data_IF_471287797211
#
_entry.id   IF_471287797211
#
_cell.length_a   1.000
_cell.length_b   1.000
_cell.length_c   1.000
_cell.angle_alpha   90.00
_cell.angle_beta   90.00
_cell.angle_gamma   90.00
#
_symmetry.space_group_name_H-M   'P 1'
#
loop_
_entity.id
_entity.type
_entity.pdbx_description
1 polymer ?
#
# COMPACT_ATOMS: atom_id res chain seq x y z
N UNK A 1 -19.35 8.17 0.00
CA UNK A 1 -18.55 8.76 -1.92
C UNK A 1 -19.70 9.42 -2.40
N UNK A 2 -19.25 10.36 -2.05
CA UNK A 2 -20.87 11.93 -3.75
C UNK A 2 -20.10 11.25 -4.65
N UNK A 3 -21.08 10.96 -5.67
CA UNK A 3 -21.08 10.73 -7.08
C UNK A 3 -21.58 12.02 -8.01
N UNK A 4 -21.35 12.51 -8.92
CA UNK A 4 -21.62 13.19 -9.93
C UNK A 4 -23.69 13.32 -10.22
N UNK A 5 -23.94 14.39 -10.40
CA UNK A 5 -25.17 14.20 -9.96
C UNK A 5 -25.50 14.16 -11.98
N UNK A 6 -26.21 12.65 -11.99
CA UNK A 6 -26.40 12.41 -13.67
C UNK A 6 -27.50 13.85 -14.55
N UNK A 7 -27.83 14.86 -13.49
CA UNK A 7 -28.67 15.72 -13.92
C UNK A 7 -28.05 17.08 -13.99
N UNK A 8 -26.56 17.08 -13.44
CA UNK A 8 -25.74 18.19 -14.04
C UNK A 8 -24.92 18.20 -14.50
N UNK A 9 -24.37 16.39 -14.87
CA UNK A 9 -22.60 16.21 -15.15
C UNK A 9 -23.11 15.28 -16.18
N UNK A 10 -21.81 14.87 -17.08
CA UNK A 10 -22.23 13.94 -17.76
C UNK A 10 -20.68 13.32 -18.39
N UNK A 11 -20.78 12.28 -18.86
CA UNK A 11 -19.70 11.59 -19.66
C UNK A 11 -19.47 11.95 -21.15
N UNK A 12 -18.34 12.20 -21.95
CA UNK A 12 -18.33 12.35 -22.95
C UNK A 12 -18.12 11.39 -24.17
N UNK A 13 -16.48 11.58 -24.26
CA UNK A 13 -15.86 10.09 -24.88
C UNK A 13 -14.54 10.22 -24.60
N UNK A 14 -13.38 9.13 -24.76
CA UNK A 14 -12.09 9.31 -24.80
C UNK A 14 -11.24 10.66 -25.82
N UNK A 15 -10.77 11.27 -25.10
CA UNK A 15 -10.19 12.25 -26.09
C UNK A 15 -9.23 13.21 -25.04
N UNK A 16 -8.47 14.13 -25.18
CA UNK A 16 -7.67 14.44 -24.30
C UNK A 16 -7.93 15.74 -23.31
N UNK A 17 -7.82 15.45 -22.16
CA UNK A 17 -8.52 16.26 -20.76
C UNK A 17 -7.12 16.83 -20.13
N UNK A 18 -7.77 17.61 -19.22
CA UNK A 18 -6.61 18.35 -19.10
C UNK A 18 -5.92 17.74 -17.83
N UNK A 19 -4.28 17.80 -18.29
CA UNK A 19 -3.83 17.02 -17.94
C UNK A 19 -3.40 17.08 -16.58
N UNK A 20 -3.46 15.75 -15.84
CA UNK A 20 -2.50 15.81 -14.10
C UNK A 20 -1.54 14.65 -14.37
N UNK A 21 -0.86 15.02 -12.82
CA UNK A 21 0.61 14.03 -12.77
C UNK A 21 -0.60 13.02 -11.53
N UNK A 22 -0.63 11.90 -11.44
CA UNK A 22 -1.17 11.33 -10.69
C UNK A 22 -0.47 9.57 -10.03
N UNK A 23 -0.32 9.42 -8.89
CA UNK A 23 0.32 7.30 -8.99
C UNK A 23 -1.00 6.82 -9.20
N UNK A 24 -0.67 5.76 -10.44
CA UNK A 24 -1.50 4.88 -10.49
C UNK A 24 -1.92 4.09 -9.63
N UNK A 25 -3.63 3.90 -9.32
CA UNK A 25 -4.12 2.61 -8.52
C UNK A 25 -3.87 1.39 -8.89
N UNK A 26 -3.35 0.87 -9.74
CA UNK A 26 -2.93 -0.41 -10.75
C UNK A 26 -1.55 -0.44 -10.19
N UNK A 27 -0.50 -0.01 -11.23
CA UNK A 27 0.55 -0.72 -11.62
C UNK A 27 1.14 0.15 -10.34
N UNK A 28 1.25 1.56 -9.62
CA UNK A 28 1.93 2.18 -8.54
C UNK A 28 2.45 3.41 -9.20
N UNK A 29 3.29 3.13 -10.32
CA UNK A 29 4.00 3.98 -11.10
C UNK A 29 3.45 5.43 -10.76
N UNK A 30 4.08 6.92 -10.57
CA UNK A 30 3.84 8.11 -10.90
C UNK A 30 3.89 8.33 -12.31
N UNK A 31 2.90 8.56 -12.99
CA UNK A 31 2.37 9.46 -13.98
C UNK A 31 2.09 10.48 -14.52
N UNK A 32 2.14 11.22 -15.67
CA UNK A 32 1.36 12.11 -16.02
C UNK A 32 0.45 11.81 -17.26
N UNK A 33 -0.89 12.37 -17.05
CA UNK A 33 -1.59 11.73 -18.44
C UNK A 33 -2.71 13.15 -18.69
N UNK A 34 -2.63 13.24 -20.34
CA UNK A 34 -3.62 14.13 -20.35
C UNK A 34 -5.20 13.36 -21.60
N UNK A 35 -5.05 12.10 -21.12
CA UNK A 35 -5.86 11.00 -22.07
C UNK A 35 -6.80 10.27 -21.03
N UNK A 36 -8.06 10.64 -21.59
CA UNK A 36 -8.92 9.39 -21.14
C UNK A 36 -10.08 10.39 -21.20
N UNK A 37 -11.39 9.75 -20.07
CA UNK A 37 -13.00 10.52 -20.49
C UNK A 37 -13.07 11.50 -19.17
N UNK A 38 -13.46 13.10 -19.98
CA UNK A 38 -13.35 13.80 -19.12
C UNK A 38 -15.11 14.07 -18.85
N UNK A 39 -15.00 13.81 -17.23
CA UNK A 39 -16.87 14.95 -17.01
C UNK A 39 -16.71 16.16 -16.86
N UNK A 40 -17.84 16.43 -17.45
CA UNK A 40 -18.24 18.12 -17.74
C UNK A 40 -19.31 18.54 -16.74
N UNK A 41 -19.68 19.86 -16.34
CA UNK A 41 -20.42 20.67 -15.77
C UNK A 41 -21.91 20.74 -16.75
N UNK A 42 -21.92 20.00 -18.15
CA UNK A 42 -22.85 20.02 -18.96
C UNK A 42 -23.65 18.12 -18.45
N UNK A 43 -24.96 18.00 -18.96
CA UNK A 43 -25.33 17.19 -18.59
C UNK A 43 -24.67 16.15 -19.91
N UNK A 44 -24.02 16.70 -21.39
CA UNK A 44 -23.59 15.96 -22.33
C UNK A 44 -21.97 15.66 -21.99
N UNK A 45 -21.82 16.23 -21.15
CA UNK A 45 -20.65 15.77 -20.53
C UNK A 45 -19.29 17.39 -21.56
N UNK A 46 -20.02 18.07 -22.14
CA UNK A 46 -19.62 19.51 -22.45
C UNK A 46 -19.27 20.69 -21.26
N UNK A 47 -18.73 21.54 -21.55
CA UNK A 47 -18.31 22.51 -20.33
C UNK A 47 -16.76 22.26 -19.49
N UNK A 48 -17.15 23.23 -18.32
CA UNK A 48 -15.32 22.84 -17.60
C UNK A 48 -15.09 21.51 -16.76
N UNK A 49 -14.10 20.67 -17.37
CA UNK A 49 -13.76 19.43 -16.63
C UNK A 49 -13.89 19.70 -14.97
N UNK A 50 -14.37 18.60 -14.21
CA UNK A 50 -14.47 18.54 -13.06
C UNK A 50 -14.28 17.26 -12.03
N UNK A 51 -13.72 16.45 -13.11
CA UNK A 51 -13.25 15.34 -12.84
C UNK A 51 -13.08 14.10 -14.00
N UNK A 52 -13.07 13.09 -13.91
CA UNK A 52 -12.83 12.32 -15.28
C UNK A 52 -12.14 10.84 -15.05
N UNK A 53 -11.78 9.86 -16.03
CA UNK A 53 -10.99 8.93 -15.61
C UNK A 53 -10.11 9.29 -16.54
N UNK A 54 -8.76 9.04 -16.24
CA UNK A 54 -7.53 9.68 -16.62
C UNK A 54 -6.73 7.78 -17.02
N UNK A 55 -6.09 7.63 -18.54
CA UNK A 55 -5.81 6.88 -18.51
C UNK A 55 -4.39 6.53 -18.40
N UNK A 56 -4.32 5.25 -17.91
CA UNK A 56 -2.26 5.94 -17.20
C UNK A 56 -1.58 5.02 -18.61
N UNK A 57 -0.51 6.17 -19.29
CA UNK A 57 0.44 5.92 -19.83
C UNK A 57 1.26 4.74 -19.63
N UNK A 58 1.52 4.39 -18.37
CA UNK A 58 2.56 3.11 -18.61
C UNK A 58 1.88 1.51 -18.59
N UNK A 59 0.58 1.32 -17.83
CA UNK A 59 0.01 -0.03 -17.76
C UNK A 59 -1.55 0.10 -18.66
N UNK A 60 -1.92 1.26 -19.04
CA UNK A 60 -3.19 1.39 -19.59
C UNK A 60 -4.47 1.16 -18.61
N UNK A 61 -4.07 1.31 -17.32
CA UNK A 61 -5.50 1.48 -16.22
C UNK A 61 -5.88 2.54 -16.00
N UNK A 62 -7.14 2.75 -16.30
CA UNK A 62 -8.19 3.52 -15.85
C UNK A 62 -8.49 4.09 -14.64
N UNK A 63 -7.93 5.12 -13.94
CA UNK A 63 -7.98 6.08 -12.85
C UNK A 63 -8.68 7.44 -12.90
N UNK A 64 -10.01 7.17 -11.97
CA UNK A 64 -11.11 7.92 -11.65
C UNK A 64 -10.59 8.95 -10.64
N UNK A 65 -10.61 9.96 -11.10
CA UNK A 65 -10.84 11.30 -10.10
C UNK A 65 -12.35 11.85 -10.04
N UNK A 66 -12.36 11.69 -8.68
CA UNK A 66 -13.58 12.95 -8.34
C UNK A 66 -13.56 14.67 -8.16
N UNK A 67 -14.71 15.24 -7.53
CA UNK A 67 -14.70 16.19 -7.57
C UNK A 67 -13.53 16.92 -6.36
N UNK A 68 -13.40 16.18 -5.45
CA UNK A 68 -12.33 16.69 -4.12
C UNK A 68 -10.98 16.54 -4.50
N UNK A 69 -11.40 15.51 -5.74
CA UNK A 69 -9.60 15.40 -6.88
C UNK A 69 -8.98 13.60 -5.87
N UNK A 70 -9.50 13.21 -5.34
CA UNK A 70 -9.73 11.94 -4.89
C UNK A 70 -9.50 10.77 -5.92
N UNK A 71 -8.59 9.99 -5.55
CA UNK A 71 -8.44 9.15 -6.99
C UNK A 71 -9.18 7.82 -6.53
N UNK A 72 -9.42 6.54 -7.76
CA UNK A 72 -9.84 5.32 -7.65
C UNK A 72 -8.94 4.79 -8.45
N UNK A 73 -8.65 3.61 -8.25
CA UNK A 73 -8.54 2.88 -7.67
C UNK A 73 -7.60 3.82 -6.40
N UNK A 74 -7.35 3.86 -5.41
CA UNK A 74 -6.32 4.52 -4.12
C UNK A 74 -4.85 4.15 -4.50
N UNK A 75 -4.20 5.16 -4.39
CA UNK A 75 -2.59 4.32 -4.34
C UNK A 75 -2.11 3.47 -3.32
N UNK A 76 -1.66 2.78 -3.90
CA UNK A 76 -1.04 1.52 -2.73
C UNK A 76 0.48 1.98 -2.10
N UNK A 77 0.40 1.99 -0.88
CA UNK A 77 1.17 2.49 0.20
C UNK A 77 2.14 1.64 0.12
N UNK A 78 3.50 1.75 0.63
CA UNK A 78 4.67 1.09 0.35
C UNK A 78 5.07 0.85 -0.65
N UNK A 79 6.47 0.17 -0.79
CA UNK A 79 6.67 -0.51 -2.47
C UNK A 79 6.57 -1.93 -2.49
N UNK A 80 6.58 -2.69 -3.34
CA UNK A 80 6.98 -3.80 -3.81
C UNK A 80 8.27 -4.30 -3.77
N UNK A 81 8.45 -5.53 -2.84
CA UNK A 81 10.27 -5.67 -2.38
C UNK A 81 10.72 -6.79 -3.14
N UNK A 82 11.12 -7.31 -3.69
CA UNK A 82 11.78 -7.82 -4.81
C UNK A 82 12.66 -9.25 -3.80
N UNK A 83 12.56 -10.44 -4.71
CA UNK A 83 13.26 -11.42 -4.19
C UNK A 83 12.99 -12.22 -3.11
N UNK A 84 11.78 -11.50 -2.74
CA UNK A 84 10.64 -12.60 -1.29
C UNK A 84 10.23 -13.78 -2.13
N UNK A 85 10.65 -14.84 -1.05
CA UNK A 85 9.42 -15.80 -1.13
C UNK A 85 7.88 -15.39 -1.61
N UNK A 86 7.43 -16.46 -2.63
CA UNK A 86 6.73 -16.15 -2.84
C UNK A 86 4.87 -16.10 -1.92
N UNK A 87 5.00 -16.82 -0.70
CA UNK A 87 4.04 -16.71 -0.07
C UNK A 87 4.37 -15.82 1.00
N UNK A 88 5.30 -15.08 0.91
CA UNK A 88 5.75 -14.07 2.11
C UNK A 88 5.01 -12.52 0.97
N UNK A 89 5.56 -12.67 0.11
CA UNK A 89 5.06 -11.93 -0.83
C UNK A 89 3.71 -11.63 -1.82
N UNK A 90 3.04 -12.35 -1.41
CA UNK A 90 1.56 -12.45 -2.06
C UNK A 90 0.64 -11.93 -0.17
N UNK A 91 1.21 -12.58 0.70
CA UNK A 91 1.10 -12.18 2.03
C UNK A 91 1.04 -10.42 2.24
N UNK A 92 2.42 -9.87 1.54
CA UNK A 92 2.65 -8.62 1.80
C UNK A 92 1.74 -7.81 0.65
N UNK A 93 1.68 -8.21 -0.16
CA UNK A 93 0.67 -7.54 -1.84
C UNK A 93 -0.88 -7.24 -1.07
N UNK A 94 -1.07 -8.43 -0.41
CA UNK A 94 -2.65 -8.28 -0.10
C UNK A 94 -2.46 -7.65 0.79
N UNK A 95 -1.41 -7.53 2.37
CA UNK A 95 -1.87 -6.10 3.31
C UNK A 95 -1.74 -4.44 2.54
N UNK A 96 -0.93 -4.70 1.52
CA UNK A 96 -0.91 -3.38 0.34
C UNK A 96 -2.17 -3.26 -0.14
N UNK A 97 -2.79 -3.80 -1.03
CA UNK A 97 -3.98 -4.19 -1.39
C UNK A 97 -5.28 -3.67 -0.54
N UNK A 98 -5.02 -4.43 0.73
CA UNK A 98 -6.07 -4.13 1.86
C UNK A 98 -5.62 -2.56 2.18
N UNK A 99 -4.74 -1.90 2.36
CA UNK A 99 -4.52 -0.56 2.59
C UNK A 99 -5.24 0.17 1.97
N UNK A 100 -4.80 -0.28 0.24
CA UNK A 100 -5.20 0.81 -0.87
C UNK A 100 -6.85 0.99 -0.80
N UNK A 101 -7.58 -0.02 -0.09
CA UNK A 101 -9.15 -0.41 -0.16
C UNK A 101 -9.55 0.25 1.41
N UNK A 102 -8.96 0.90 2.17
CA UNK A 102 -8.75 1.40 3.71
C UNK A 102 -9.66 0.25 4.41
N UNK A 103 -9.62 -0.50 3.73
CA UNK A 103 -9.11 -2.09 5.33
C UNK A 103 -8.17 -2.20 5.93
N UNK A 104 -7.62 -1.10 6.63
CA UNK A 104 -6.92 -0.90 7.57
C UNK A 104 -6.68 -2.18 8.63
N UNK A 105 -7.50 -2.28 9.50
CA UNK A 105 -7.20 -3.39 10.41
C UNK A 105 -6.93 -4.94 9.74
N UNK A 106 -7.06 -4.96 8.17
CA UNK A 106 -6.95 -6.01 7.64
C UNK A 106 -5.46 -6.54 7.64
N UNK A 107 -4.98 -4.58 6.74
CA UNK A 107 -3.76 -4.69 6.03
C UNK A 107 -2.82 -5.11 7.56
N UNK A 108 -3.21 -3.90 8.96
CA UNK A 108 -2.61 -4.70 9.71
C UNK A 108 -2.34 -5.89 10.43
N UNK A 109 -3.65 -6.89 10.26
CA UNK A 109 -3.95 -8.53 10.84
C UNK A 109 -2.65 -9.10 9.82
N UNK A 110 -2.46 -8.81 8.48
CA UNK A 110 -1.59 -9.76 7.38
C UNK A 110 -0.56 -9.09 7.95
N UNK A 111 0.10 -7.84 7.88
CA UNK A 111 1.10 -7.53 8.23
C UNK A 111 1.90 -8.40 9.67
N UNK A 112 0.96 -8.52 10.21
CA UNK A 112 1.64 -9.19 11.70
C UNK A 112 1.53 -10.76 11.41
N UNK A 113 0.55 -11.10 10.95
CA UNK A 113 0.57 -12.41 10.14
C UNK A 113 2.08 -12.85 9.77
N UNK A 114 2.29 -11.75 8.67
CA UNK A 114 3.84 -12.38 8.17
C UNK A 114 4.98 -12.10 8.69
N UNK A 115 5.06 -11.11 9.90
CA UNK A 115 6.12 -11.00 10.97
C UNK A 115 6.27 -11.92 11.60
N UNK A 116 5.20 -12.52 11.96
CA UNK A 116 4.87 -14.05 12.72
C UNK A 116 5.50 -15.41 12.01
N UNK A 117 5.22 -15.14 10.45
CA UNK A 117 5.79 -16.22 9.70
C UNK A 117 7.47 -16.43 9.58
N UNK A 118 7.89 -15.05 9.55
CA UNK A 118 9.30 -14.74 8.79
C UNK A 118 9.91 -14.46 10.66
N UNK A 119 9.54 -14.68 11.77
CA UNK A 119 9.80 -15.17 12.97
C UNK A 119 9.96 -16.85 13.01
N UNK A 120 9.15 -17.21 12.87
CA UNK A 120 8.89 -19.22 12.62
C UNK A 120 10.23 -19.37 11.88
N UNK A 121 10.01 -18.89 10.58
CA UNK A 121 11.23 -19.32 9.19
C UNK A 121 12.74 -18.99 10.21
N UNK A 122 13.01 -18.14 10.75
CA UNK A 122 14.54 -17.67 11.29
C UNK A 122 14.30 -18.46 12.83
N UNK A 123 13.76 -19.37 13.23
CA UNK A 123 13.40 -20.56 14.15
C UNK A 123 12.95 -19.56 15.71
N UNK A 124 12.21 -18.74 15.53
CA UNK A 124 11.06 -18.67 16.47
C UNK A 124 10.21 -19.81 17.14
N UNK A 125 9.90 -19.62 18.25
CA UNK A 125 8.99 -21.15 18.46
C UNK A 125 7.18 -20.58 18.32
N UNK A 126 7.01 -21.45 17.54
CA UNK A 126 5.33 -21.29 17.26
C UNK A 126 4.62 -20.66 18.46
N UNK A 127 3.12 -20.30 18.39
CA UNK A 127 2.31 -19.65 19.10
C UNK A 127 2.94 -18.85 20.30
N UNK A 128 3.60 -17.89 19.82
CA UNK A 128 3.93 -16.93 20.80
C UNK A 128 2.95 -15.53 20.51
N UNK A 129 3.01 -14.58 21.25
CA UNK A 129 2.75 -13.42 21.39
C UNK A 129 3.30 -12.39 19.96
N UNK A 130 2.67 -11.61 18.81
CA UNK A 130 3.21 -10.90 17.80
C UNK A 130 4.50 -9.85 18.66
N UNK A 131 4.80 -9.20 19.79
CA UNK A 131 5.45 -8.61 20.45
C UNK A 131 6.83 -9.64 20.34
N UNK A 132 6.52 -10.43 20.97
CA UNK A 132 8.00 -11.79 20.96
C UNK A 132 8.30 -12.24 19.50
N UNK A 133 7.47 -12.02 18.64
CA UNK A 133 8.26 -12.09 17.07
C UNK A 133 9.02 -11.16 16.88
N UNK A 134 8.53 -10.26 17.36
CA UNK A 134 9.18 -8.65 16.78
C UNK A 134 10.31 -8.37 17.74
N UNK A 135 10.63 -8.93 19.06
CA UNK A 135 11.87 -8.91 20.48
C UNK A 135 12.85 -10.05 19.01
N UNK A 136 12.16 -11.23 19.43
CA UNK A 136 13.02 -12.54 18.68
C UNK A 136 13.67 -11.74 17.08
N UNK A 137 13.02 -11.37 16.09
CA UNK A 137 13.83 -10.26 14.75
C UNK A 137 14.48 -9.96 15.47
N UNK A 138 14.18 -8.74 16.38
CA UNK A 138 15.43 -7.62 17.05
C UNK A 138 16.78 -8.29 17.48
N UNK A 139 16.51 -8.74 18.57
CA UNK A 139 17.23 -9.74 19.42
C UNK A 139 18.72 -10.43 18.67
N UNK A 140 17.91 -11.18 17.70
CA UNK A 140 18.69 -12.01 16.79
C UNK A 140 19.10 -11.00 15.35
N UNK A 141 19.18 -9.92 15.07
CA UNK A 141 19.70 -8.82 14.65
C UNK A 141 19.57 -8.67 13.18
N UNK A 142 17.88 -9.44 12.86
CA UNK A 142 17.37 -9.43 11.16
C UNK A 142 16.89 -7.84 11.57
N UNK A 143 16.64 -6.84 12.50
CA UNK A 143 16.52 -5.45 12.70
C UNK A 143 17.67 -5.24 12.55
N UNK A 144 18.15 -3.77 11.80
CA UNK A 144 19.37 -3.32 11.96
C UNK A 144 19.22 -2.33 13.39
N UNK A 145 20.66 -1.91 14.41
CA UNK A 145 20.51 -1.14 15.25
C UNK A 145 19.03 -0.18 15.54
N UNK A 146 19.68 0.78 14.63
CA UNK A 146 19.01 1.92 14.41
C UNK A 146 17.15 1.45 14.14
N UNK A 147 16.94 0.46 13.64
CA UNK A 147 15.67 -0.08 13.50
C UNK A 147 14.58 -0.04 15.22
N UNK A 148 15.71 -0.36 16.21
CA UNK A 148 15.28 -0.45 17.40
C UNK A 148 13.79 0.53 17.71
N UNK A 149 13.91 1.97 17.61
CA UNK A 149 13.00 2.67 17.53
C UNK A 149 11.66 2.31 17.03
N UNK A 150 11.69 1.85 15.68
CA UNK A 150 10.47 1.29 15.36
C UNK A 150 10.29 -0.08 15.63
N UNK A 151 10.95 -1.00 16.54
CA UNK A 151 10.82 -1.95 17.52
C UNK A 151 9.78 -1.89 18.27
N UNK A 152 10.23 -0.77 19.02
CA UNK A 152 9.89 -0.09 20.62
C UNK A 152 7.97 0.34 19.81
N UNK A 153 7.90 1.28 18.85
CA UNK A 153 6.86 2.06 18.58
C UNK A 153 5.73 0.91 17.77
N UNK A 154 6.05 -0.39 17.22
CA UNK A 154 5.14 -1.26 16.77
C UNK A 154 4.69 -1.72 18.05
N UNK A 155 5.73 -2.37 19.01
CA UNK A 155 5.20 -3.23 20.72
C UNK A 155 4.64 -2.18 21.38
N UNK A 156 4.48 -0.96 21.28
CA UNK A 156 3.20 -0.05 22.04
C UNK A 156 2.22 0.00 21.18
N UNK A 157 1.88 -0.13 19.89
CA UNK A 157 0.84 0.05 18.91
C UNK A 157 -0.03 -1.79 19.26
N UNK A 158 1.10 -2.52 19.16
CA UNK A 158 0.58 -3.95 19.38
C UNK A 158 -0.04 -4.26 20.41
N UNK A 159 0.36 -3.57 21.74
CA UNK A 159 -0.08 -3.71 22.89
C UNK A 159 -1.26 -3.00 23.23
N UNK A 160 -1.72 -1.37 22.95
CA UNK A 160 -2.56 -0.98 22.79
C UNK A 160 -3.72 -1.85 22.32
N UNK A 161 -3.75 -2.01 20.47
CA UNK A 161 -4.48 -3.43 20.11
C UNK A 161 -4.54 -4.48 20.40
N UNK A 162 -4.29 -4.85 21.30
CA UNK A 162 -4.49 -6.34 21.74
C UNK A 162 -5.78 -5.97 22.81
N UNK A 163 -5.18 -4.82 23.75
CA UNK A 163 -5.99 -4.56 24.93
C UNK A 163 -7.51 -3.68 24.75
N UNK A 164 -7.58 -2.93 23.25
CA UNK A 164 -8.69 -2.36 22.94
C UNK A 164 -8.91 -2.93 21.95
N UNK A 165 -10.50 -3.42 21.64
CA UNK A 165 -11.34 -3.82 20.26
C UNK A 165 -11.64 -3.10 19.63
N UNK A 166 -10.71 -2.32 19.17
CA UNK A 166 -10.43 -0.78 18.47
C UNK A 166 -10.10 -1.09 16.85
N UNK A 167 -11.06 -0.43 15.91
CA UNK A 167 -10.12 -0.42 14.56
C UNK A 167 -9.32 0.31 14.98
N UNK A 168 -8.16 -0.71 13.77
CA UNK A 168 -6.88 0.08 13.48
C UNK A 168 -7.13 1.10 12.03
N UNK A 169 -6.40 2.48 12.59
CA UNK A 169 -5.98 3.58 11.58
C UNK A 169 -5.15 3.10 10.58
N UNK A 170 -5.63 4.42 9.70
CA UNK A 170 -4.43 4.32 8.47
C UNK A 170 -3.34 4.80 9.25
N UNK A 171 -3.24 5.26 9.99
CA UNK A 171 -1.76 5.33 10.38
C UNK A 171 -1.18 3.84 11.10
N UNK A 172 -1.81 3.70 11.83
CA UNK A 172 -1.56 1.94 12.03
C UNK A 172 -1.36 1.11 10.90
N UNK A 173 -2.03 0.96 10.09
CA UNK A 173 -1.45 0.28 8.82
C UNK A 173 -0.24 0.77 8.11
N UNK A 174 -0.30 2.06 7.76
CA UNK A 174 1.33 2.59 7.65
C UNK A 174 2.74 2.09 8.48
N UNK A 175 2.20 2.20 9.61
CA UNK A 175 3.71 2.07 10.32
C UNK A 175 3.68 0.57 10.04
N UNK A 176 2.50 -0.73 10.12
CA UNK A 176 3.52 -1.56 9.72
C UNK A 176 3.59 -1.82 8.33
N UNK A 177 3.06 -1.90 7.23
CA UNK A 177 3.45 -1.71 6.11
C UNK A 177 4.78 -1.20 6.36
N UNK A 178 4.92 0.24 6.69
CA UNK A 178 6.67 0.54 6.17
C UNK A 178 8.00 -0.06 7.27
N UNK A 179 7.56 -0.86 8.37
CA UNK A 179 7.99 -1.75 9.47
C UNK A 179 8.37 -2.67 8.28
N UNK A 180 7.27 -3.71 7.97
CA UNK A 180 7.23 -4.81 7.11
C UNK A 180 8.31 -4.58 5.49
N UNK A 181 8.06 -3.51 5.08
CA UNK A 181 8.73 -3.13 3.73
C UNK A 181 9.88 -3.32 4.03
N UNK A 182 10.77 -2.48 5.23
CA UNK A 182 12.14 -2.64 5.87
C UNK A 182 12.64 -4.01 6.13
N UNK A 183 11.77 -4.54 7.03
CA UNK A 183 12.25 -6.01 7.06
C UNK A 183 12.38 -7.15 5.85
N UNK A 184 11.58 -6.61 5.44
CA UNK A 184 11.43 -7.63 3.64
C UNK A 184 13.17 -7.36 2.83
N UNK A 185 13.15 -6.16 2.90
CA UNK A 185 14.06 -5.49 1.66
C UNK A 185 15.66 -5.73 2.87
N UNK A 186 15.73 -5.89 3.80
CA UNK A 186 17.14 -6.14 4.46
C UNK A 186 17.00 -7.93 4.17
N UNK A 187 16.12 -8.47 4.38
CA UNK A 187 16.31 -10.08 4.40
C UNK A 187 16.07 -10.51 2.97
N UNK A 188 15.86 -10.36 1.90
CA UNK A 188 15.83 -10.99 0.63
C UNK A 188 16.58 -9.61 -0.64
N UNK A 189 15.90 -8.73 -0.56
CA UNK A 189 16.02 -7.55 -1.72
C UNK A 189 17.34 -7.20 -1.81
N UNK A 190 17.90 -6.68 -0.74
CA UNK A 190 19.38 -6.26 -0.64
C UNK A 190 20.29 -7.08 -0.84
N UNK A 191 20.20 -7.99 0.13
CA UNK A 191 21.21 -9.79 -0.40
C UNK A 191 20.96 -9.83 -1.62
N UNK A 192 20.23 -10.16 -2.19
CA UNK A 192 19.61 -10.56 -3.52
C UNK A 192 20.38 -9.56 -4.50
N UNK A 193 20.98 -8.33 -3.86
CA UNK A 193 21.58 -7.42 -5.13
C UNK A 193 23.11 -7.55 -5.65
N UNK A 194 23.99 -8.36 -4.34
CA UNK A 194 25.20 -8.29 -3.87
C UNK A 194 25.77 -10.01 -4.28
N UNK A 195 24.49 -10.88 -4.30
CA UNK A 195 24.53 -12.54 -4.43
C UNK A 195 25.67 -12.90 -6.19
N UNK A 196 25.84 -11.94 -6.70
CA UNK A 196 25.91 -12.47 -8.00
C UNK A 196 27.64 -12.16 -8.23
N UNK A 197 28.65 -12.16 -6.65
CA UNK A 197 29.94 -11.36 -7.02
C UNK A 197 30.89 -12.32 -6.06
N UNK A 198 30.02 -13.45 -5.59
CA UNK A 198 30.80 -14.49 -4.75
C UNK A 198 30.76 -16.12 -5.31
N UNK A 199 30.83 -15.95 -5.99
CA UNK A 199 31.92 -17.41 -6.48
C UNK A 199 33.18 -18.12 -6.64
#
# INVERSE_FOLDING_TARGET
>A
MEFFSPNNNGWRAYQTILNKSFNCGYCGDKVASDRGYKIGRGKDGSSDQIGGIYICPNCQGPNFANLQNIWFPGQMFGRSVKNVPENLNELYEEARKCHKENCFTASVLLCRKMLMNIGVEQGAKENLSFIKYVDFLSEKGFIPPNGKKWVDHIRKKGNEATHEIKKMSESDSKDLITFTEMLLMFLYEFPSMVSDEIE
#
